data_IF_236913742038
#
_entry.id   IF_236913742038
#
_cell.length_a   1.000
_cell.length_b   1.000
_cell.length_c   1.000
_cell.angle_alpha   90.00
_cell.angle_beta   90.00
_cell.angle_gamma   90.00
#
_symmetry.space_group_name_H-M   'P 1'
#
loop_
_entity.id
_entity.type
_entity.pdbx_description
1 polymer ?
#
# COMPACT_ATOMS: atom_id res chain seq x y z
N UNK A 1 -2.38 6.15 0.57
CA UNK A 1 -2.77 6.08 -0.93
C UNK A 1 -4.05 6.09 -1.53
N UNK A 2 -4.73 6.23 -1.41
CA UNK A 2 -6.36 6.42 -1.36
C UNK A 2 -6.40 7.97 -1.46
N UNK A 3 -5.96 9.02 -0.61
CA UNK A 3 -5.89 10.33 -0.19
C UNK A 3 -5.39 10.92 -1.52
N UNK A 4 -4.33 10.40 -2.17
CA UNK A 4 -3.66 10.88 -3.75
C UNK A 4 -4.85 10.59 -4.88
N UNK A 5 -5.96 9.66 -4.46
CA UNK A 5 -6.56 9.34 -6.04
C UNK A 5 -6.94 10.42 -6.78
N UNK A 6 -7.73 11.39 -6.23
CA UNK A 6 -8.31 13.12 -6.65
C UNK A 6 -7.43 13.60 -7.20
N UNK A 7 -6.04 13.53 -7.48
CA UNK A 7 -5.02 13.98 -7.64
C UNK A 7 -4.56 13.31 -9.03
N UNK A 8 -4.58 12.33 -9.41
CA UNK A 8 -4.13 11.54 -9.99
C UNK A 8 -5.09 11.27 -11.40
N UNK A 9 -3.82 10.59 -12.91
CA UNK A 9 -5.15 10.81 -13.84
C UNK A 9 -5.97 9.30 -13.49
N UNK A 10 -6.64 8.89 -14.73
CA UNK A 10 -7.67 7.78 -14.48
C UNK A 10 -6.60 6.04 -14.31
N UNK A 11 -5.65 6.39 -15.44
CA UNK A 11 -5.05 5.28 -15.66
C UNK A 11 -3.59 5.29 -14.28
N UNK A 12 -3.50 6.25 -14.04
CA UNK A 12 -2.57 6.25 -13.04
C UNK A 12 -3.01 5.36 -11.59
N UNK A 13 -4.60 5.90 -11.12
CA UNK A 13 -5.10 4.65 -10.37
C UNK A 13 -5.36 3.75 -11.06
N UNK A 14 -5.63 3.36 -11.99
CA UNK A 14 -5.91 1.78 -13.12
C UNK A 14 -4.37 1.15 -12.33
N UNK A 15 -3.57 1.71 -12.41
CA UNK A 15 -2.03 0.93 -12.34
C UNK A 15 -1.71 0.87 -11.08
N UNK A 16 -2.09 2.13 -10.03
CA UNK A 16 -1.87 1.64 -8.48
C UNK A 16 -2.56 0.69 -8.10
N UNK A 17 -3.89 0.23 -8.62
CA UNK A 17 -5.11 -1.08 -8.08
C UNK A 17 -4.46 -2.13 -9.01
N UNK A 18 -3.97 -2.25 -9.80
CA UNK A 18 -3.17 -3.76 -10.15
C UNK A 18 -2.37 -3.75 -9.40
N UNK A 19 -1.29 -3.04 -8.98
CA UNK A 19 -0.13 -2.94 -8.22
C UNK A 19 -0.68 -3.72 -6.77
N UNK A 20 -2.20 -3.20 -5.97
CA UNK A 20 -2.67 -3.50 -4.66
C UNK A 20 -3.14 -4.66 -5.18
N UNK A 21 -3.82 -5.21 -6.16
CA UNK A 21 -4.15 -6.22 -6.54
C UNK A 21 -3.17 -7.56 -6.99
N UNK A 22 -1.98 -7.44 -7.46
CA UNK A 22 -1.08 -8.61 -7.48
C UNK A 22 -0.19 -8.21 -5.84
N UNK A 23 -0.33 -7.60 -5.15
CA UNK A 23 0.14 -7.54 -3.53
C UNK A 23 -1.33 -8.60 -3.19
N UNK A 24 -2.66 -8.35 -2.71
CA UNK A 24 -3.71 -9.16 -2.03
C UNK A 24 -3.32 -10.25 -2.79
N UNK A 25 -2.92 -10.76 -4.07
CA UNK A 25 -2.99 -11.62 -4.69
C UNK A 25 -1.94 -12.94 -3.88
N UNK A 26 -0.59 -12.19 -3.65
CA UNK A 26 0.52 -12.87 -2.90
C UNK A 26 0.31 -13.18 -1.44
N UNK A 27 -0.48 -11.83 -0.77
CA UNK A 27 -0.98 -11.87 0.77
C UNK A 27 -2.53 -11.76 1.08
N UNK A 28 -2.98 -12.63 0.40
CA UNK A 28 -4.17 -13.33 0.84
C UNK A 28 -4.66 -12.78 2.25
N UNK A 29 -6.23 -12.90 2.30
CA UNK A 29 -6.55 -12.12 4.06
C UNK A 29 -7.07 -13.30 4.58
N UNK A 30 -6.05 -14.05 4.87
CA UNK A 30 -6.23 -15.47 5.19
C UNK A 30 -6.61 -15.63 7.26
N UNK A 31 -7.78 -16.23 7.73
CA UNK A 31 -7.59 -16.04 8.55
C UNK A 31 -6.62 -16.23 9.71
N UNK A 32 -5.57 -17.56 9.50
CA UNK A 32 -4.67 -17.84 9.83
C UNK A 32 -3.22 -16.71 9.93
N UNK A 33 -3.27 -15.63 9.33
CA UNK A 33 -2.27 -14.94 9.23
C UNK A 33 -2.53 -13.62 10.32
N UNK A 34 -3.60 -14.18 11.39
CA UNK A 34 -4.10 -13.06 11.95
C UNK A 34 -4.17 -13.72 13.58
N UNK A 35 -3.29 -12.70 14.13
CA UNK A 35 -3.10 -13.52 15.95
C UNK A 35 -3.97 -12.96 16.90
N UNK A 36 -5.00 -13.32 18.36
CA UNK A 36 -5.75 -12.83 18.99
C UNK A 36 -4.73 -12.20 19.93
N UNK A 37 -4.81 -11.02 20.06
CA UNK A 37 -4.37 -9.98 21.38
C UNK A 37 -5.17 -10.04 22.53
N UNK A 38 -5.01 -10.85 23.42
CA UNK A 38 -6.10 -11.07 24.29
C UNK A 38 -6.33 -9.56 25.34
N UNK A 39 -5.41 -9.12 25.55
CA UNK A 39 -5.10 -7.75 26.39
C UNK A 39 -5.73 -6.49 25.45
N UNK A 40 -6.30 -6.77 24.66
CA UNK A 40 -6.65 -5.81 23.30
C UNK A 40 -8.41 -5.69 23.06
N UNK A 41 -8.20 -7.47 22.67
CA UNK A 41 -9.98 -8.08 22.12
C UNK A 41 -9.71 -7.67 20.95
N UNK A 42 -8.83 -7.99 19.90
CA UNK A 42 -7.95 -7.45 19.06
C UNK A 42 -7.25 -8.61 17.98
N UNK A 43 -7.97 -8.68 17.05
CA UNK A 43 -6.84 -9.74 16.16
C UNK A 43 -6.03 -8.17 15.02
N UNK A 44 -4.29 -9.35 15.43
CA UNK A 44 -3.48 -8.19 14.61
C UNK A 44 -2.82 -9.32 13.46
N UNK A 45 -2.15 -8.78 12.21
CA UNK A 45 -1.53 -9.18 11.23
C UNK A 45 -0.05 -8.53 11.37
N UNK A 46 0.62 -9.69 11.57
CA UNK A 46 2.55 -9.38 11.72
C UNK A 46 2.61 -9.14 9.88
N UNK A 47 2.91 -8.09 9.43
CA UNK A 47 3.53 -8.02 7.97
C UNK A 47 4.66 -8.28 8.09
N UNK A 48 5.42 -8.35 9.41
CA UNK A 48 6.88 -8.73 9.43
C UNK A 48 7.20 -9.95 8.30
N UNK A 49 6.51 -10.91 8.80
CA UNK A 49 6.32 -12.05 8.03
C UNK A 49 6.05 -12.45 6.86
N UNK A 50 5.30 -12.01 5.86
CA UNK A 50 4.88 -11.50 4.57
C UNK A 50 5.43 -11.29 3.51
N UNK A 51 6.80 -10.85 3.89
CA UNK A 51 8.59 -11.08 2.64
C UNK A 51 8.21 -9.92 2.27
N UNK A 52 9.04 -9.26 1.07
CA UNK A 52 9.60 -7.97 0.88
C UNK A 52 8.50 -7.12 -0.04
N UNK A 53 7.75 -6.27 0.94
CA UNK A 53 6.32 -5.30 0.37
C UNK A 53 6.91 -4.05 -0.37
N UNK A 54 8.36 -4.02 -0.75
CA UNK A 54 9.04 -3.21 -1.47
C UNK A 54 8.96 -3.25 -2.72
N UNK A 55 8.62 -4.36 -3.01
CA UNK A 55 8.69 -4.62 -4.84
C UNK A 55 7.01 -3.99 -5.40
N UNK A 56 6.16 -3.61 -4.96
CA UNK A 56 4.78 -3.24 -4.71
C UNK A 56 4.64 -1.84 -4.47
N UNK A 57 5.57 -1.32 -4.22
CA UNK A 57 5.94 0.29 -3.78
C UNK A 57 6.99 0.80 -4.71
N UNK A 58 7.56 0.25 -5.84
CA UNK A 58 7.77 0.79 -7.04
C UNK A 58 7.20 1.47 -8.26
N UNK A 59 5.81 1.15 -7.98
CA UNK A 59 4.78 1.56 -9.12
C UNK A 59 4.38 3.01 -8.50
N UNK A 60 3.92 2.71 -6.68
CA UNK A 60 3.58 3.89 -6.10
C UNK A 60 4.67 5.19 -6.12
N UNK A 61 5.88 5.10 -5.85
CA UNK A 61 7.00 5.91 -5.85
C UNK A 61 7.14 6.20 -7.36
N UNK A 62 7.28 5.71 -8.65
CA UNK A 62 6.78 6.02 -9.98
C UNK A 62 5.70 7.21 -10.27
N UNK A 63 4.92 6.83 -9.76
CA UNK A 63 3.37 7.63 -9.62
C UNK A 63 3.43 8.98 -9.09
N UNK A 64 4.36 8.80 -7.90
CA UNK A 64 4.17 9.38 -7.16
C UNK A 64 5.31 10.69 -7.35
N UNK A 65 6.37 10.30 -8.25
CA UNK A 65 7.47 11.29 -8.54
C UNK A 65 7.41 11.96 -9.75
N UNK A 66 6.45 10.82 -10.46
CA UNK A 66 5.86 11.72 -11.78
C UNK A 66 4.73 12.87 -11.64
N UNK A 67 4.15 12.66 -10.57
CA UNK A 67 3.66 13.67 -10.18
C UNK A 67 3.81 14.55 -8.86
N UNK A 68 4.89 15.12 -9.06
CA UNK A 68 5.81 15.51 -7.75
C UNK A 68 5.39 17.40 -7.45
N UNK A 69 5.10 17.40 -8.51
CA UNK A 69 4.78 19.28 -9.09
C UNK A 69 3.36 19.42 -8.16
N UNK A 70 2.45 18.12 -7.62
CA UNK A 70 1.07 18.66 -7.26
C UNK A 70 1.21 17.62 -6.09
N UNK A 71 1.71 16.75 -5.80
CA UNK A 71 1.75 15.56 -5.06
C UNK A 71 3.93 15.55 -3.74
N UNK A 72 4.22 16.61 -3.93
CA UNK A 72 5.85 16.95 -3.72
C UNK A 72 5.32 16.70 -1.81
N UNK A 73 4.35 17.69 -1.33
CA UNK A 73 3.53 17.27 0.12
C UNK A 73 3.32 16.34 0.70
N UNK A 74 3.07 15.55 -0.24
CA UNK A 74 2.02 14.16 0.03
C UNK A 74 3.36 13.34 0.46
N UNK A 75 4.57 13.81 -0.83
CA UNK A 75 5.07 12.32 -1.00
C UNK A 75 6.33 12.28 0.36
N UNK A 76 6.60 13.00 1.36
CA UNK A 76 7.33 13.13 2.58
C UNK A 76 5.98 12.33 3.64
N UNK A 77 5.30 12.17 3.75
CA UNK A 77 4.29 11.77 4.94
C UNK A 77 4.78 9.95 4.28
N UNK A 78 4.97 9.95 3.55
CA UNK A 78 5.25 8.45 3.29
C UNK A 78 6.85 8.03 3.27
N UNK A 79 7.62 8.41 3.95
CA UNK A 79 8.83 7.71 4.16
C UNK A 79 8.72 6.57 5.29
N UNK A 80 9.49 5.82 5.14
CA UNK A 80 9.80 4.83 6.50
C UNK A 80 10.47 5.49 7.43
#
# INVERSE_FOLDING_TARGET
VHEVFPHLAPFEVHLLLLSVWDYLRENHPLPQKFTFLPEKGVFVRDFARDGEVGKHLGVLHSVLHKNIHKLGLLAGRFRP
#
